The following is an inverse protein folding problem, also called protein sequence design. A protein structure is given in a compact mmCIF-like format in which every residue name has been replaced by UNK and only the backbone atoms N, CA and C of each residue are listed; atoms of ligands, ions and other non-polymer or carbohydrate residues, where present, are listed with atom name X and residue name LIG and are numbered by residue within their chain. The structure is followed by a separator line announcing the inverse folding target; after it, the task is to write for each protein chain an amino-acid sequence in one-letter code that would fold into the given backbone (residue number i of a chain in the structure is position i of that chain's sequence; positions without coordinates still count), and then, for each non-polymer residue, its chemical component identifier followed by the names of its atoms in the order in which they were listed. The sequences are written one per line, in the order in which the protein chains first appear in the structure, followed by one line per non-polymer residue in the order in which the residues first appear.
data_IF_913039752761
#
_entry.id   IF_913039752761
#
_cell.length_a   1.000
_cell.length_b   1.000
_cell.length_c   1.000
_cell.angle_alpha   90.00
_cell.angle_beta   90.00
_cell.angle_gamma   90.00
#
_symmetry.space_group_name_H-M   'P 1'
#
loop_
_entity.id
_entity.type
_entity.pdbx_description
1 polymer ?
#
# COMPACT_ATOMS: atom_id res chain seq x y z
N UNK A 1 -20.13 1.56 -0.11
CA UNK A 1 -21.55 2.20 -1.36
C UNK A 1 -21.33 3.63 -1.43
N UNK A 2 -20.62 4.08 -2.26
CA UNK A 2 -20.79 5.70 -2.37
C UNK A 2 -22.28 6.13 -2.58
N UNK A 3 -22.67 7.03 -2.00
CA UNK A 3 -24.16 7.58 -2.03
C UNK A 3 -24.06 9.24 -2.14
N UNK A 4 -24.86 9.59 -2.88
CA UNK A 4 -24.54 10.85 -3.29
C UNK A 4 -25.99 11.88 -3.04
N UNK A 5 -26.71 11.39 -2.25
CA UNK A 5 -28.04 12.24 -1.37
C UNK A 5 -28.39 11.44 -0.01
N UNK A 6 -28.72 12.43 0.66
CA UNK A 6 -29.57 11.64 1.74
C UNK A 6 -30.44 10.96 1.89
N UNK A 7 -31.23 11.34 1.03
CA UNK A 7 -32.11 10.28 0.33
C UNK A 7 -31.29 8.99 0.36
N UNK A 8 -30.66 8.93 -0.52
CA UNK A 8 -29.56 7.53 -1.24
C UNK A 8 -29.33 6.76 0.44
N UNK A 9 -28.88 7.63 1.16
CA UNK A 9 -28.65 6.90 2.74
C UNK A 9 -29.55 6.29 3.31
N UNK A 10 -31.15 7.22 3.74
CA UNK A 10 -32.37 6.70 4.71
C UNK A 10 -32.75 5.88 3.52
N UNK A 11 -32.79 5.84 2.12
CA UNK A 11 -32.54 3.94 1.45
C UNK A 11 -31.91 2.87 2.15
N UNK A 12 -31.27 3.07 2.20
CA UNK A 12 -30.31 2.41 2.20
C UNK A 12 -30.47 1.83 3.87
N UNK A 13 -30.29 2.66 4.65
CA UNK A 13 -30.11 2.11 6.27
C UNK A 13 -31.76 1.50 6.39
N UNK A 14 -32.70 1.97 5.95
CA UNK A 14 -34.08 1.36 5.84
C UNK A 14 -34.04 0.19 4.71
N UNK A 15 -33.10 -0.18 4.48
CA UNK A 15 -33.77 -1.59 3.24
C UNK A 15 -33.51 -2.77 4.26
N UNK A 16 -33.95 -3.94 4.07
CA UNK A 16 -34.29 -5.10 4.88
C UNK A 16 -32.48 -5.87 4.65
N UNK A 17 -31.80 -5.41 3.85
CA UNK A 17 -30.55 -6.20 3.64
C UNK A 17 -29.29 -5.93 4.31
N UNK A 18 -29.24 -4.79 5.17
CA UNK A 18 -28.51 -4.22 6.26
C UNK A 18 -29.12 -4.62 7.38
N UNK A 19 -27.79 -5.10 7.79
CA UNK A 19 -27.61 -5.75 9.39
C UNK A 19 -26.69 -4.56 10.17
N UNK A 20 -27.65 -4.57 11.52
CA UNK A 20 -27.82 -3.38 12.30
C UNK A 20 -26.26 -2.60 12.35
N UNK A 21 -25.35 -2.64 11.87
CA UNK A 21 -24.22 -1.60 12.62
C UNK A 21 -23.01 -1.15 11.13
N UNK A 22 -23.69 -0.28 10.34
CA UNK A 22 -23.46 0.42 9.51
C UNK A 22 -22.78 1.78 10.15
N UNK A 23 -21.59 2.10 9.49
CA UNK A 23 -20.94 3.55 9.27
C UNK A 23 -20.61 4.14 8.45
N UNK A 24 -21.38 5.63 8.29
CA UNK A 24 -21.46 6.35 7.15
C UNK A 24 -20.49 7.48 7.14
N UNK A 25 -19.77 7.43 6.64
CA UNK A 25 -18.59 8.67 6.92
C UNK A 25 -18.74 9.52 5.13
N UNK A 26 -18.11 10.69 5.09
CA UNK A 26 -17.72 11.48 4.25
C UNK A 26 -17.21 11.03 3.06
N UNK A 27 -17.26 11.07 2.16
CA UNK A 27 -16.48 10.65 0.84
C UNK A 27 -15.34 11.50 0.45
N UNK A 28 -14.23 11.43 1.18
CA UNK A 28 -13.29 12.12 0.54
C UNK A 28 -12.24 12.17 -0.38
N UNK A 29 -12.53 12.70 -1.83
CA UNK A 29 -12.13 12.33 -2.96
C UNK A 29 -10.82 12.90 -3.02
N UNK A 30 -9.58 12.17 -3.21
CA UNK A 30 -8.23 12.64 -3.67
C UNK A 30 -7.35 11.74 -4.07
N UNK A 31 -6.27 11.90 -3.83
CA UNK A 31 -5.03 11.21 -4.30
C UNK A 31 -4.65 10.06 -2.85
N UNK A 32 -4.92 9.02 -2.91
CA UNK A 32 -4.85 7.73 -2.03
C UNK A 32 -3.31 7.78 -1.53
N UNK A 33 -2.99 7.37 -0.49
CA UNK A 33 -1.48 6.88 0.00
C UNK A 33 -1.59 6.15 1.25
N UNK A 34 -1.11 5.22 1.33
CA UNK A 34 -0.48 4.76 2.72
C UNK A 34 0.19 5.30 3.49
N UNK A 35 1.09 4.94 4.17
CA UNK A 35 2.08 5.21 5.50
C UNK A 35 2.06 3.97 6.57
N UNK A 36 3.53 3.97 7.24
CA UNK A 36 3.36 3.45 8.49
C UNK A 36 3.91 4.16 9.77
N UNK A 37 3.63 3.50 10.82
CA UNK A 37 4.10 4.37 12.23
C UNK A 37 4.94 2.79 12.20
N UNK A 38 6.24 3.02 12.75
CA UNK A 38 7.13 1.72 13.37
C UNK A 38 7.29 2.47 14.88
N UNK A 39 7.83 1.72 15.59
CA UNK A 39 7.96 2.11 17.13
C UNK A 39 7.07 1.49 18.36
N UNK A 40 8.07 1.74 19.19
CA UNK A 40 7.45 1.51 21.32
C UNK A 40 7.87 2.35 21.67
N UNK A 41 7.13 2.57 22.93
CA UNK A 41 7.28 3.81 23.83
C UNK A 41 8.20 5.14 23.54
N UNK A 42 7.43 5.91 22.77
CA UNK A 42 8.05 7.30 22.34
C UNK A 42 8.62 7.43 21.43
N UNK A 43 9.45 6.30 20.55
CA UNK A 43 10.31 5.88 19.39
C UNK A 43 9.92 5.74 18.43
N UNK A 44 9.29 6.85 17.84
CA UNK A 44 8.76 6.35 17.00
C UNK A 44 9.31 7.08 15.45
N UNK A 45 8.88 5.85 14.33
CA UNK A 45 9.38 6.80 12.72
C UNK A 45 8.24 6.73 12.29
N UNK A 46 7.91 7.97 11.05
CA UNK A 46 6.76 7.85 10.13
C UNK A 46 7.25 7.71 8.90
N UNK A 47 6.82 6.47 8.47
CA UNK A 47 7.66 6.47 6.60
C UNK A 47 7.16 7.20 5.87
N UNK A 48 7.99 7.39 4.33
CA UNK A 48 7.55 8.17 3.17
C UNK A 48 6.30 7.55 2.85
N UNK A 49 4.99 8.39 2.37
CA UNK A 49 4.11 7.58 1.85
C UNK A 49 4.44 6.56 0.63
N UNK A 50 3.63 5.92 0.44
CA UNK A 50 3.24 4.57 -0.71
C UNK A 50 2.05 5.48 -1.18
N UNK A 51 1.92 5.65 -2.76
CA UNK A 51 0.75 5.83 -3.36
C UNK A 51 0.01 4.88 -3.97
N UNK A 52 -1.81 5.23 -4.07
CA UNK A 52 -2.38 3.81 -4.41
C UNK A 52 -2.90 4.03 -5.75
N UNK A 53 -2.93 3.08 -6.68
CA UNK A 53 -3.94 3.51 -7.78
C UNK A 53 -5.18 3.24 -7.22
N UNK A 54 -6.08 4.24 -7.98
CA UNK A 54 -7.39 4.22 -7.45
C UNK A 54 -8.35 4.35 -9.02
N UNK A 55 -9.71 3.40 -8.49
CA UNK A 55 -10.32 3.83 -9.97
C UNK A 55 -10.97 5.46 -10.02
N UNK A 56 -12.19 5.91 -10.98
CA UNK A 56 -12.86 7.10 -11.06
C UNK A 56 -13.36 7.73 -10.07
N UNK A 57 -13.79 6.12 -9.07
CA UNK A 57 -14.28 6.57 -7.96
C UNK A 57 -13.85 6.50 -6.47
N UNK A 58 -12.12 6.33 -7.08
CA UNK A 58 -11.67 6.97 -5.58
C UNK A 58 -11.53 5.65 -4.86
N UNK A 59 -11.80 4.03 -5.38
CA UNK A 59 -11.88 3.07 -4.92
C UNK A 59 -10.38 2.21 -5.49
N UNK A 60 -9.73 1.74 -4.59
CA UNK A 60 -8.67 0.79 -5.16
C UNK A 60 -9.71 -0.71 -5.45
N UNK A 61 -8.80 -0.76 -6.64
CA UNK A 61 -9.78 -2.39 -6.90
C UNK A 61 -8.90 -3.24 -6.52
N UNK A 62 -9.11 -4.37 -5.96
CA UNK A 62 -8.34 -5.21 -5.37
C UNK A 62 -7.44 -6.27 -6.18
N UNK A 63 -7.93 -6.37 -7.46
CA UNK A 63 -6.81 -6.97 -8.40
C UNK A 63 -6.34 -6.28 -9.42
N UNK A 64 -5.85 -5.35 -9.51
CA UNK A 64 -5.68 -4.32 -10.85
C UNK A 64 -4.89 -3.01 -9.76
N UNK A 65 -5.37 -2.66 -8.39
CA UNK A 65 -4.60 -1.60 -8.02
C UNK A 65 -3.14 -1.87 -7.69
N UNK A 66 -2.47 -1.32 -7.33
CA UNK A 66 -0.59 -0.96 -7.47
C UNK A 66 -0.43 0.08 -6.45
N UNK A 67 0.46 -0.12 -5.54
CA UNK A 67 0.99 0.23 -4.48
C UNK A 67 2.65 1.09 -5.11
N UNK A 68 2.47 2.16 -5.00
CA UNK A 68 4.09 2.53 -5.74
C UNK A 68 4.67 3.34 -4.70
N UNK A 69 6.37 3.30 -4.29
CA UNK A 69 6.96 4.79 -3.38
C UNK A 69 8.29 4.58 -3.17
N UNK A 70 8.97 4.98 -2.64
CA UNK A 70 8.38 6.39 -1.47
C UNK A 70 8.09 7.15 -2.61
N UNK A 71 7.28 7.80 -2.09
CA UNK A 71 6.28 9.33 -2.96
C UNK A 71 6.97 10.30 -1.67
N UNK A 72 8.04 11.13 -2.03
CA UNK A 72 9.03 12.35 -1.73
C UNK A 72 8.77 13.59 -2.59
N UNK A 73 8.13 14.15 -3.03
CA UNK A 73 7.96 14.89 -3.82
C UNK A 73 7.29 16.48 -2.50
N UNK A 74 8.21 17.18 -2.12
CA UNK A 74 8.19 17.92 -1.41
C UNK A 74 6.24 19.16 -1.15
N UNK A 75 5.82 19.16 -2.72
CA UNK A 75 4.49 19.89 -2.75
C UNK A 75 3.79 19.16 -1.92
N UNK A 76 3.53 17.69 -1.45
CA UNK A 76 2.56 17.10 -0.57
C UNK A 76 2.97 17.87 0.85
N UNK A 77 3.71 18.24 0.92
CA UNK A 77 4.39 18.73 2.31
C UNK A 77 3.87 17.62 3.53
N UNK A 78 4.43 16.74 3.43
CA UNK A 78 3.77 15.40 4.30
C UNK A 78 4.77 15.71 5.73
N UNK A 79 5.35 16.02 5.61
CA UNK A 79 5.89 16.65 7.18
C UNK A 79 4.86 16.81 7.96
N UNK A 80 3.66 17.83 7.70
CA UNK A 80 2.83 18.27 8.29
C UNK A 80 1.88 17.46 8.95
N UNK A 81 1.38 16.45 8.24
CA UNK A 81 0.89 15.08 8.66
C UNK A 81 1.62 13.71 9.10
N UNK A 82 3.04 13.68 9.07
CA UNK A 82 3.95 13.06 9.67
C UNK A 82 4.27 13.43 11.42
N UNK A 83 3.97 14.95 12.02
CA UNK A 83 3.78 15.48 12.82
C UNK A 83 2.88 15.03 13.53
N UNK A 84 1.77 15.32 13.37
CA UNK A 84 0.33 14.54 13.49
C UNK A 84 0.64 13.13 14.01
N UNK A 85 0.83 12.02 12.87
CA UNK A 85 0.83 10.83 13.03
C UNK A 85 2.15 10.46 14.23
N UNK A 86 2.50 11.17 14.55
CA UNK A 86 4.27 11.17 15.68
C UNK A 86 3.33 11.20 16.78
N UNK A 87 2.54 12.83 16.71
CA UNK A 87 1.95 12.62 18.21
C UNK A 87 1.20 11.94 18.26
N UNK A 88 0.17 11.59 17.49
CA UNK A 88 -1.20 10.22 17.93
C UNK A 88 -0.24 8.79 18.28
N UNK A 89 0.90 8.28 17.70
CA UNK A 89 1.67 7.62 17.98
C UNK A 89 2.11 7.26 19.52
N UNK A 90 2.46 8.42 19.69
CA UNK A 90 2.74 9.04 21.64
C UNK A 90 1.49 8.78 22.40
N UNK A 91 0.59 9.17 22.09
CA UNK A 91 -0.18 9.59 22.70
C UNK A 91 -1.48 8.04 22.95
N UNK A 92 -1.12 7.59 21.98
CA UNK A 92 -2.05 6.15 22.26
C UNK A 92 -1.25 5.08 22.18
N UNK A 93 0.43 5.12 22.14
CA UNK A 93 1.58 4.40 22.83
C UNK A 93 1.51 2.95 21.91
N UNK A 94 1.32 3.31 20.52
CA UNK A 94 1.56 2.35 19.47
C UNK A 94 2.87 1.04 19.77
N UNK A 95 2.68 0.30 19.71
CA UNK A 95 3.70 -0.95 19.78
C UNK A 95 4.17 -1.54 18.43
N UNK A 96 5.21 -1.76 17.66
CA UNK A 96 5.42 -2.29 16.37
C UNK A 96 4.77 -1.80 15.39
N UNK A 97 4.06 -1.63 14.32
CA UNK A 97 3.99 -1.56 12.86
C UNK A 97 2.18 -1.42 12.95
N UNK A 98 1.85 0.13 12.50
CA UNK A 98 0.75 0.43 12.33
C UNK A 98 0.71 1.20 10.83
N UNK A 99 -0.24 0.86 10.32
CA UNK A 99 -0.92 1.41 8.81
C UNK A 99 -1.78 2.35 9.13
N UNK A 100 -1.27 3.03 8.49
CA UNK A 100 -2.17 4.50 8.39
C UNK A 100 -2.61 5.00 6.84
N UNK A 101 -4.20 4.74 6.47
CA UNK A 101 -4.31 5.22 5.09
C UNK A 101 -5.33 6.64 5.26
N UNK A 102 -4.13 7.33 3.73
CA UNK A 102 -4.16 8.93 3.95
C UNK A 102 -4.99 9.32 2.21
N UNK A 103 -5.57 10.61 2.65
CA UNK A 103 -5.69 11.12 1.16
C UNK A 103 -5.58 12.12 1.29
N UNK A 104 -4.88 13.19 0.09
CA UNK A 104 -4.59 14.09 -0.18
C UNK A 104 -5.45 14.80 -1.02
N UNK A 105 -5.88 15.83 -0.82
CA UNK A 105 -6.88 16.62 -1.35
C UNK A 105 -6.73 18.18 -1.29
N UNK A 106 -6.88 19.16 -2.02
CA UNK A 106 -6.40 20.30 -2.15
C UNK A 106 -5.06 20.97 -1.35
N UNK A 107 -4.27 20.26 -1.15
CA UNK A 107 -3.26 20.97 -0.50
C UNK A 107 -3.01 20.52 1.49
N UNK A 108 -4.06 19.05 1.43
CA UNK A 108 -4.63 18.70 2.91
C UNK A 108 -4.59 17.41 2.92
N UNK A 109 -3.82 16.80 3.87
CA UNK A 109 -3.98 15.56 4.54
C UNK A 109 -5.00 15.26 5.18
N UNK A 110 -5.68 13.97 4.75
CA UNK A 110 -6.70 13.39 5.86
C UNK A 110 -6.43 12.17 5.74
N UNK A 111 -6.74 11.69 7.38
CA UNK A 111 -6.41 10.31 7.71
C UNK A 111 -7.91 9.32 7.87
N UNK A 112 -7.74 8.44 6.80
CA UNK A 112 -8.83 7.53 6.87
C UNK A 112 -8.89 6.64 7.71
N UNK A 113 -7.97 6.02 7.50
CA UNK A 113 -7.85 4.55 9.13
C UNK A 113 -6.63 4.59 9.03
N UNK A 114 -6.64 3.88 10.78
CA UNK A 114 -5.81 3.93 11.33
C UNK A 114 -5.88 2.13 11.72
N UNK A 115 -5.11 1.10 11.08
CA UNK A 115 -5.02 0.16 11.55
C UNK A 115 -3.46 -0.56 12.27
N UNK A 116 -3.35 -0.91 13.79
CA UNK A 116 -2.49 -0.87 14.76
C UNK A 116 -1.91 -2.41 14.19
N UNK A 117 -1.79 -3.11 13.00
CA UNK A 117 -1.20 -4.38 12.86
C UNK A 117 -0.20 -4.29 11.44
N UNK A 118 0.41 -5.61 10.90
CA UNK A 118 0.75 -5.79 10.11
C UNK A 118 0.48 -5.79 9.09
N UNK A 119 0.32 -5.31 8.07
CA UNK A 119 -0.34 -5.21 6.94
C UNK A 119 0.69 -5.61 5.23
N UNK A 120 0.17 -5.71 4.45
CA UNK A 120 0.20 -6.03 3.28
C UNK A 120 1.25 -5.01 2.82
N UNK A 121 1.87 -3.99 3.10
CA UNK A 121 2.12 -2.45 3.14
C UNK A 121 3.93 -2.69 3.29
N UNK A 122 3.67 -3.69 4.69
CA UNK A 122 4.88 -3.79 5.95
C UNK A 122 6.09 -4.12 4.67
N UNK A 123 5.53 -5.26 3.84
CA UNK A 123 6.65 -5.78 2.54
C UNK A 123 6.73 -4.90 1.74
N UNK A 124 6.26 -3.82 1.43
CA UNK A 124 6.60 -2.85 0.51
C UNK A 124 7.46 -1.77 1.24
N UNK A 125 7.30 -1.50 2.28
CA UNK A 125 8.18 -0.72 2.95
C UNK A 125 9.79 -1.17 3.38
N UNK A 126 9.60 -2.74 3.65
CA UNK A 126 10.70 -3.02 3.74
C UNK A 126 11.70 -3.37 2.39
N UNK A 127 11.32 -3.79 1.06
CA UNK A 127 11.56 -3.94 -0.15
C UNK A 127 12.22 -2.38 -0.31
N UNK A 128 11.47 -0.85 0.40
CA UNK A 128 11.93 0.30 -0.28
C UNK A 128 13.32 0.18 1.00
N UNK A 129 13.12 0.29 1.91
CA UNK A 129 14.69 -0.14 2.97
C UNK A 129 15.57 -1.23 3.17
N UNK A 130 15.08 -1.93 1.99
CA UNK A 130 16.13 -2.91 1.78
C UNK A 130 16.28 -3.93 2.90
N UNK A 131 15.21 -4.36 3.41
CA UNK A 131 15.09 -4.83 5.05
C UNK A 131 14.45 -5.57 5.41
N UNK A 132 14.53 -6.77 6.14
CA UNK A 132 13.44 -7.98 6.19
C UNK A 132 12.33 -7.27 7.10
N UNK A 133 11.06 -7.38 6.60
CA UNK A 133 10.52 -7.03 7.58
C UNK A 133 10.21 -7.72 8.46
N UNK A 134 10.22 -8.72 8.69
CA UNK A 134 10.01 -9.42 10.32
C UNK A 134 11.02 -8.98 11.14
N UNK A 135 12.42 -8.23 10.50
CA UNK A 135 13.02 -7.57 11.05
C UNK A 135 13.15 -6.32 11.88
N UNK A 136 12.45 -5.51 11.18
CA UNK A 136 11.93 -4.32 11.35
C UNK A 136 10.95 -4.72 12.34
N UNK A 137 9.53 -5.84 12.25
CA UNK A 137 8.77 -5.48 13.28
C UNK A 137 9.45 -5.77 14.47
N UNK A 138 10.34 -6.95 14.86
CA UNK A 138 11.49 -7.57 15.77
C UNK A 138 11.74 -5.87 16.56
N UNK A 139 12.52 -5.29 15.93
CA UNK A 139 13.51 -4.06 16.34
C UNK A 139 12.44 -2.88 16.33
N UNK A 140 11.48 -2.60 16.43
CA UNK A 140 10.24 -2.12 16.18
C UNK A 140 10.02 -2.46 18.05
N UNK A 141 9.34 -3.50 17.95
CA UNK A 141 8.99 -3.87 19.71
C UNK A 141 10.40 -4.03 20.42
N UNK A 142 11.57 -4.54 19.91
CA UNK A 142 12.35 -4.60 21.21
C UNK A 142 13.78 -2.83 21.34
N UNK A 143 13.20 -2.09 20.27
CA UNK A 143 13.68 -1.17 20.47
C UNK A 143 15.15 -0.95 20.42
N UNK A 144 15.18 -2.06 19.68
CA UNK A 144 16.75 -2.04 19.00
C UNK A 144 17.56 -1.28 18.10
N UNK A 145 16.59 -0.67 17.41
CA UNK A 145 17.02 -0.11 15.90
C UNK A 145 17.22 1.57 16.28
N UNK A 146 18.49 1.51 16.65
CA UNK A 146 18.95 3.12 17.19
C UNK A 146 18.57 4.07 15.80
N UNK A 147 18.61 3.67 14.48
CA UNK A 147 19.14 4.27 13.62
C UNK A 147 17.89 4.81 12.74
N UNK A 148 16.29 4.20 13.18
CA UNK A 148 15.42 5.10 12.60
C UNK A 148 15.54 6.57 11.67
N UNK A 149 16.60 6.90 11.46
CA UNK A 149 16.68 8.29 10.82
C UNK A 149 16.28 8.31 9.15
N UNK A 150 15.28 9.27 8.90
CA UNK A 150 14.60 9.30 7.36
C UNK A 150 15.94 9.16 6.42
N UNK A 151 17.30 9.29 6.97
CA UNK A 151 18.11 9.40 6.09
C UNK A 151 18.86 8.48 4.71
N UNK A 152 17.90 7.47 4.93
CA UNK A 152 18.42 6.43 4.53
C UNK A 152 18.04 6.40 2.43
N UNK A 153 18.97 6.04 1.99
CA UNK A 153 18.39 6.07 0.41
C UNK A 153 17.48 4.79 -0.09
N UNK A 154 16.27 5.12 0.07
CA UNK A 154 15.14 4.62 0.19
C UNK A 154 15.29 3.93 -1.51
N UNK A 155 14.68 2.25 -1.82
CA UNK A 155 14.66 2.65 -3.05
C UNK A 155 13.17 2.41 -3.41
N UNK A 156 12.97 2.48 -4.82
CA UNK A 156 11.57 2.74 -4.95
C UNK A 156 11.08 1.26 -5.26
N UNK A 157 9.91 0.95 -5.08
CA UNK A 157 8.76 -0.40 -4.64
C UNK A 157 8.06 -0.27 -5.30
N UNK A 158 7.73 -1.29 -6.01
CA UNK A 158 6.28 -1.50 -6.27
C UNK A 158 5.57 -2.80 -5.71
N UNK A 159 4.09 -2.56 -5.41
CA UNK A 159 3.31 -3.88 -4.96
C UNK A 159 2.22 -3.90 -5.91
N UNK A 160 2.01 -5.16 -6.43
CA UNK A 160 1.00 -5.84 -7.56
C UNK A 160 0.53 -7.03 -7.19
N UNK A 161 -0.56 -6.85 -7.49
CA UNK A 161 -0.94 -8.45 -8.01
C UNK A 161 -1.12 -8.74 -8.89
N UNK A 162 -0.72 -10.51 -9.38
CA UNK A 162 -0.51 -11.30 -10.58
C UNK A 162 -1.16 -12.45 -10.25
N UNK A 163 -1.62 -13.18 -11.18
CA UNK A 163 -1.71 -14.52 -11.41
C UNK A 163 -0.83 -15.27 -11.76
N UNK A 164 -0.90 -16.52 -10.82
CA UNK A 164 -0.36 -17.47 -10.10
C UNK A 164 -0.95 -19.07 -11.07
N UNK A 165 -0.71 -19.59 -12.01
CA UNK A 165 -1.49 -20.82 -12.57
C UNK A 165 -1.51 -21.95 -11.82
N UNK A 166 0.67 -21.97 -11.20
CA UNK A 166 1.31 -23.32 -11.01
C UNK A 166 1.71 -22.84 -9.79
N UNK A 167 2.07 -24.06 -9.28
CA UNK A 167 3.40 -23.95 -8.05
C UNK A 167 4.53 -23.78 -9.16
N UNK A 168 5.16 -24.45 -10.21
CA UNK A 168 5.94 -23.56 -11.31
C UNK A 168 6.13 -22.24 -11.41
N UNK A 169 4.87 -21.48 -11.92
CA UNK A 169 5.23 -20.11 -12.00
C UNK A 169 5.55 -19.50 -10.68
N UNK A 170 5.12 -20.06 -9.59
CA UNK A 170 5.12 -19.18 -8.16
C UNK A 170 6.85 -19.87 -7.74
N UNK A 171 7.60 -20.80 -8.07
CA UNK A 171 8.71 -21.15 -8.12
C UNK A 171 9.79 -20.45 -8.91
N UNK A 172 9.64 -20.17 -10.04
CA UNK A 172 10.14 -19.11 -10.86
C UNK A 172 9.78 -17.65 -10.07
N UNK A 173 8.54 -17.17 -10.14
CA UNK A 173 8.75 -16.00 -9.71
C UNK A 173 9.41 -16.09 -8.25
N UNK A 174 9.79 -16.88 -7.68
CA UNK A 174 10.60 -17.04 -6.51
C UNK A 174 11.80 -16.45 -6.75
N UNK A 175 12.28 -17.37 -7.33
CA UNK A 175 13.63 -16.84 -7.87
C UNK A 175 14.05 -16.03 -8.95
N UNK A 176 13.15 -15.00 -9.09
CA UNK A 176 13.58 -13.85 -10.32
C UNK A 176 14.27 -13.06 -9.35
N UNK A 177 15.48 -12.25 -9.82
CA UNK A 177 15.85 -10.99 -8.92
C UNK A 177 16.03 -9.95 -8.64
N UNK A 178 14.58 -9.88 -9.55
CA UNK A 178 13.75 -8.27 -8.96
C UNK A 178 12.42 -8.70 -8.18
N UNK A 179 12.51 -9.74 -7.63
CA UNK A 179 11.10 -9.95 -7.01
C UNK A 179 11.78 -9.63 -5.29
N UNK A 180 11.42 -9.08 -4.68
CA UNK A 180 11.34 -9.05 -3.22
C UNK A 180 10.62 -9.76 -2.35
N UNK A 181 9.50 -9.80 -2.94
CA UNK A 181 8.24 -10.40 -1.81
C UNK A 181 7.23 -10.86 -2.91
N UNK A 182 6.76 -12.38 -2.33
CA UNK A 182 5.31 -12.99 -2.80
C UNK A 182 4.66 -13.11 -1.46
N UNK A 183 3.19 -12.17 -1.56
CA UNK A 183 2.27 -12.73 -0.65
C UNK A 183 1.10 -12.91 -1.03
N UNK A 184 0.41 -13.31 -0.11
CA UNK A 184 -0.77 -13.71 -0.38
C UNK A 184 -1.38 -14.11 -1.66
N UNK A 185 -1.44 -15.65 -1.26
CA UNK A 185 -2.25 -16.44 -2.33
C UNK A 185 -3.81 -16.87 -2.09
N UNK A 186 -4.16 -15.39 -2.81
CA UNK A 186 -5.62 -15.47 -2.54
C UNK A 186 -5.98 -16.31 -3.15
N UNK A 187 -6.76 -17.83 -3.53
CA UNK A 187 -7.74 -18.68 -3.82
C UNK A 187 -9.34 -18.39 -3.71
N UNK A 188 -9.71 -17.46 -3.71
CA UNK A 188 -10.87 -17.22 -3.83
C UNK A 188 -11.31 -15.69 -3.37
N UNK A 189 -11.53 -14.78 -4.38
CA UNK A 189 -12.70 -13.49 -4.46
C UNK A 189 -13.85 -13.96 -4.62
N UNK A 190 -14.64 -13.52 -3.53
CA UNK A 190 -16.28 -13.79 -3.46
C UNK A 190 -17.28 -13.35 -4.51
N UNK A 191 -18.02 -14.56 -5.07
CA UNK A 191 -18.13 -14.56 -6.78
C UNK A 191 -17.60 -14.70 -8.13
N UNK A 192 -16.28 -14.85 -8.06
CA UNK A 192 -15.26 -15.13 -8.85
C UNK A 192 -15.16 -16.90 -9.21
N UNK A 193 -14.89 -17.27 -10.34
CA UNK A 193 -14.08 -18.42 -10.39
C UNK A 193 -12.74 -18.05 -9.69
N UNK A 194 -12.51 -19.32 -9.01
CA UNK A 194 -11.12 -19.54 -8.36
C UNK A 194 -9.88 -19.09 -9.12
N UNK A 195 -9.08 -18.09 -9.03
CA UNK A 195 -8.73 -17.40 -9.63
C UNK A 195 -7.26 -17.13 -8.42
N UNK A 196 -5.99 -17.63 -8.79
CA UNK A 196 -5.00 -18.02 -7.87
C UNK A 196 -4.23 -16.68 -8.53
N UNK A 197 -4.22 -15.87 -7.29
CA UNK A 197 -3.45 -14.41 -7.19
C UNK A 197 -2.25 -14.47 -6.23
N UNK A 198 -1.52 -13.61 -6.54
CA UNK A 198 -0.10 -13.55 -5.36
C UNK A 198 0.20 -11.90 -5.67
N UNK A 199 0.31 -11.86 -4.29
CA UNK A 199 0.63 -10.32 -4.61
C UNK A 199 2.26 -10.14 -4.34
N UNK A 200 3.04 -9.25 -5.29
CA UNK A 200 4.43 -9.08 -5.75
C UNK A 200 4.61 -8.11 -5.65
N UNK A 201 6.08 -8.10 -4.97
CA UNK A 201 6.54 -6.86 -4.89
C UNK A 201 8.16 -6.96 -4.92
N UNK A 202 8.36 -5.89 -5.90
CA UNK A 202 9.44 -5.50 -6.45
C UNK A 202 10.39 -4.11 -6.43
N UNK A 203 11.63 -3.75 -5.98
CA UNK A 203 12.29 -2.71 -6.09
C UNK A 203 13.38 -2.33 -6.65
N UNK A 204 13.92 -1.51 -6.83
CA UNK A 204 15.08 -0.81 -7.52
C UNK A 204 15.83 0.19 -6.58
N UNK A 205 17.07 0.40 -6.91
CA UNK A 205 17.70 1.44 -5.85
C UNK A 205 18.09 2.63 -7.58
N UNK A 206 17.68 2.35 -9.04
CA UNK A 206 18.31 3.01 -10.13
C UNK A 206 17.34 3.70 -10.57
N UNK A 207 16.45 4.00 -10.07
CA UNK A 207 15.14 5.16 -10.49
C UNK A 207 13.52 4.64 -10.71
N UNK A 208 12.94 5.05 -10.61
CA UNK A 208 11.31 5.32 -10.43
C UNK A 208 10.93 4.33 -11.99
N UNK A 209 11.61 4.96 -13.20
CA UNK A 209 11.52 4.45 -14.23
C UNK A 209 12.10 2.80 -14.42
N UNK A 210 12.64 2.51 -13.74
CA UNK A 210 13.37 1.54 -14.29
C UNK A 210 12.27 -0.01 -13.46
N UNK A 211 11.43 0.79 -12.47
CA UNK A 211 10.00 0.17 -12.50
C UNK A 211 9.22 -0.80 -13.44
N UNK A 212 9.09 0.15 -14.16
CA UNK A 212 8.19 -0.31 -15.39
C UNK A 212 9.46 -0.89 -16.32
N UNK A 213 10.46 -1.15 -16.43
CA UNK A 213 11.61 -2.16 -17.12
C UNK A 213 11.22 -3.37 -16.36
N UNK A 214 11.42 -3.31 -14.88
CA UNK A 214 11.07 -4.69 -14.33
C UNK A 214 9.66 -5.25 -14.39
N UNK A 215 8.52 -4.31 -14.66
CA UNK A 215 7.78 -5.15 -14.62
C UNK A 215 7.08 -5.69 -16.52
N UNK A 216 7.74 -4.78 -16.99
CA UNK A 216 7.53 -5.44 -18.43
C UNK A 216 8.83 -6.85 -18.76
N UNK A 217 9.57 -6.59 -18.09
CA UNK A 217 10.48 -8.23 -18.00
C UNK A 217 10.04 -9.14 -17.51
N UNK A 218 9.04 -8.72 -16.22
CA UNK A 218 8.08 -9.68 -15.77
C UNK A 218 6.98 -9.90 -16.23
N UNK A 219 5.91 -9.38 -17.24
CA UNK A 219 5.06 -9.51 -18.25
C UNK A 219 6.02 -10.45 -19.52
N UNK A 220 7.00 -10.28 -19.84
CA UNK A 220 7.01 -11.60 -20.78
C UNK A 220 7.80 -12.32 -20.05
N UNK A 221 8.67 -12.60 -19.52
CA UNK A 221 8.86 -13.89 -18.57
C UNK A 221 7.60 -14.29 -18.30
N UNK A 222 6.04 -14.23 -17.83
CA UNK A 222 5.02 -14.80 -17.31
C UNK A 222 4.08 -13.98 -17.88
N UNK A 223 4.18 -14.82 -18.95
CA UNK A 223 2.98 -14.21 -20.51
C UNK A 223 1.44 -14.38 -19.58
N UNK A 224 0.46 -12.67 -19.74
CA UNK A 224 -0.61 -12.96 -19.47
C UNK A 224 -1.22 -12.95 -17.84
N UNK A 225 0.03 -13.27 -17.24
CA UNK A 225 0.00 -13.32 -15.59
C UNK A 225 0.02 -11.51 -14.84
N UNK A 226 0.59 -10.99 -15.61
CA UNK A 226 0.48 -9.51 -14.93
C UNK A 226 -0.48 -8.67 -16.42
N UNK A 227 -1.23 -8.32 -15.51
CA UNK A 227 -2.79 -7.57 -16.54
C UNK A 227 -2.19 -5.72 -16.70
N UNK A 228 -2.96 -5.66 -18.18
CA UNK A 228 -2.43 -4.55 -18.57
C UNK A 228 -2.80 -3.41 -17.97
N UNK A 229 -4.33 -3.42 -17.31
CA UNK A 229 -4.54 -2.76 -16.25
C UNK A 229 -3.46 -2.42 -14.77
N UNK A 230 -2.91 -3.53 -14.42
CA UNK A 230 -1.88 -3.23 -13.26
C UNK A 230 -0.77 -2.28 -14.21
N UNK A 231 -0.39 -2.94 -15.27
CA UNK A 231 0.63 -1.90 -16.33
C UNK A 231 0.33 -0.55 -16.46
N UNK A 232 -0.82 -0.45 -16.55
CA UNK A 232 -1.22 0.82 -16.80
C UNK A 232 -1.44 1.80 -15.46
N UNK A 233 -1.51 1.36 -14.61
CA UNK A 233 -2.20 1.54 -13.50
C UNK A 233 -0.68 2.41 -12.65
N UNK A 234 0.23 1.07 -12.78
CA UNK A 234 2.28 1.29 -12.50
C UNK A 234 2.41 2.37 -13.49
N UNK A 235 2.79 2.70 -15.07
CA UNK A 235 2.64 3.77 -15.92
C UNK A 235 1.96 5.03 -14.82
N UNK A 236 0.68 5.20 -14.98
CA UNK A 236 0.23 6.39 -14.29
C UNK A 236 1.10 6.65 -13.20
N UNK A 237 1.19 6.09 -11.88
CA UNK A 237 1.64 6.34 -10.64
C UNK A 237 3.09 6.58 -10.58
N UNK A 238 4.23 5.62 -11.30
CA UNK A 238 5.48 6.37 -11.95
C UNK A 238 5.45 7.70 -12.76
N UNK A 239 4.71 8.09 -13.35
CA UNK A 239 4.76 9.37 -13.98
C UNK A 239 4.05 10.51 -13.37
N UNK A 240 3.48 9.96 -12.62
CA UNK A 240 2.79 11.38 -11.31
C UNK A 240 3.72 11.53 -10.55
N UNK A 241 4.40 10.58 -9.59
CA UNK A 241 5.21 10.34 -8.27
C UNK A 241 6.69 10.67 -8.56
N UNK A 242 7.20 11.97 -8.18
CA UNK A 242 8.78 11.85 -8.27
C UNK A 242 9.04 11.12 -6.81
#
# INVERSE_FOLDING_TARGET
EVMNSYEQVEDFLNSDQNASDVMVEELIQGEQFGTEIHGIEGRYSVLPPIAFSVNKDGITDPLSSVKFGPVTDPSYHFEKVQEVLLNMAQTLKFEGTVQVDLVYRNGEWYIIEINPRWSGMTTTTAAMEGRNPLAIFVDSILGTDKNYSMKRNLKYALNFKMKARSQEDLIRLYENPHVDYIMQLETAVAGMEKINYCEVVISTGQGKEDILNILNELGEEFPGLVSDEVKANTGELVAKYQ
#
